data_IF_372368261173
#
_entry.id   IF_372368261173
#
_cell.length_a   1.000
_cell.length_b   1.000
_cell.length_c   1.000
_cell.angle_alpha   90.00
_cell.angle_beta   90.00
_cell.angle_gamma   90.00
#
_symmetry.space_group_name_H-M   'P 1'
#
loop_
_entity.id
_entity.type
_entity.pdbx_description
1 polymer ?
#
# COMPACT_ATOMS: atom_id res chain seq x y z
N UNK A 1 13.76 0.14 3.81
CA UNK A 1 14.51 1.00 2.98
C UNK A 1 14.20 0.91 1.53
N UNK A 2 14.06 1.68 0.48
CA UNK A 2 13.86 1.75 -0.85
C UNK A 2 14.62 0.45 -1.16
N UNK A 3 13.94 -0.12 -2.27
CA UNK A 3 14.94 -1.48 -2.79
C UNK A 3 15.88 -0.62 -4.06
N UNK A 4 16.47 -0.99 -4.28
CA UNK A 4 17.85 -0.40 -5.12
C UNK A 4 17.69 -0.87 -6.50
N UNK A 5 16.67 -2.15 -6.64
CA UNK A 5 15.94 -2.42 -7.73
C UNK A 5 15.11 -1.72 -8.30
N UNK A 6 14.47 -0.65 -6.96
CA UNK A 6 13.28 -0.05 -8.09
C UNK A 6 13.86 1.78 -8.22
N UNK A 7 14.51 1.44 -6.94
CA UNK A 7 14.86 3.05 -7.11
C UNK A 7 16.34 3.35 -6.98
N UNK A 8 16.20 4.47 -7.60
CA UNK A 8 17.99 5.23 -7.59
C UNK A 8 17.98 6.30 -6.75
N UNK A 9 18.78 6.64 -5.66
CA UNK A 9 19.27 7.28 -4.90
C UNK A 9 19.18 9.05 -5.50
N UNK A 10 18.90 9.64 -5.65
CA UNK A 10 18.72 10.89 -6.12
C UNK A 10 20.06 11.72 -5.56
N UNK A 11 19.40 12.46 -4.51
CA UNK A 11 20.48 12.79 -3.93
C UNK A 11 20.28 12.90 -2.28
N UNK A 12 21.39 13.56 -1.90
CA UNK A 12 21.18 13.31 -0.01
C UNK A 12 20.38 14.67 0.16
N UNK A 13 19.55 15.08 1.40
CA UNK A 13 18.91 16.66 1.32
C UNK A 13 19.87 17.01 2.87
N UNK A 14 20.28 17.96 2.72
CA UNK A 14 20.97 18.90 3.85
C UNK A 14 19.78 19.85 4.90
N UNK A 15 19.80 19.59 6.07
CA UNK A 15 19.49 20.29 6.87
C UNK A 15 18.21 21.28 6.64
N UNK A 16 19.23 22.30 5.98
CA UNK A 16 18.59 23.10 5.09
C UNK A 16 17.78 23.45 4.08
N UNK A 17 18.06 22.29 3.46
CA UNK A 17 16.77 21.84 1.60
C UNK A 17 15.64 20.90 3.10
N UNK A 18 15.81 20.63 3.66
CA UNK A 18 14.60 19.96 4.66
C UNK A 18 13.49 21.00 5.28
N UNK A 19 14.48 22.24 5.78
CA UNK A 19 13.74 23.11 6.60
C UNK A 19 13.43 23.68 5.29
N UNK A 20 13.43 24.30 4.18
CA UNK A 20 13.00 24.50 2.82
C UNK A 20 11.48 23.67 2.32
N UNK A 21 11.92 22.56 2.35
CA UNK A 21 10.94 21.59 1.72
C UNK A 21 9.67 21.22 2.39
N UNK A 22 9.99 21.06 3.81
CA UNK A 22 9.04 20.52 4.81
C UNK A 22 8.29 21.89 5.56
N UNK A 23 9.29 22.95 5.59
CA UNK A 23 8.66 24.12 6.55
C UNK A 23 8.96 23.73 8.43
N UNK A 24 9.48 22.99 8.45
CA UNK A 24 10.21 22.25 9.72
C UNK A 24 10.86 22.99 10.21
N UNK A 25 11.26 23.62 11.51
CA UNK A 25 12.17 24.41 12.24
C UNK A 25 13.33 22.84 13.00
N UNK A 26 14.63 23.23 12.88
CA UNK A 26 15.49 22.61 13.47
C UNK A 26 15.97 23.13 14.68
N UNK A 27 15.98 24.60 15.02
CA UNK A 27 16.26 25.34 16.16
C UNK A 27 17.47 25.15 16.29
N UNK A 28 18.32 25.25 14.91
CA UNK A 28 19.77 25.43 15.13
C UNK A 28 20.61 24.67 15.64
N UNK A 29 19.34 23.51 15.99
CA UNK A 29 20.55 22.03 17.02
C UNK A 29 20.97 21.08 15.89
N UNK A 30 20.90 20.89 14.85
CA UNK A 30 21.54 20.02 14.03
C UNK A 30 23.16 20.40 13.53
N UNK A 31 23.58 19.11 13.87
CA UNK A 31 24.94 18.97 13.44
C UNK A 31 25.40 19.94 11.95
N UNK A 32 26.36 20.18 11.93
CA UNK A 32 26.72 21.02 10.29
C UNK A 32 27.05 19.72 9.43
N UNK A 33 26.95 19.54 8.52
CA UNK A 33 27.34 18.54 7.11
C UNK A 33 26.04 17.44 7.37
N UNK A 34 25.22 17.06 8.28
CA UNK A 34 24.28 16.41 8.40
C UNK A 34 23.65 16.69 6.79
N UNK A 35 23.28 15.17 6.79
CA UNK A 35 22.04 15.39 5.53
C UNK A 35 21.44 14.21 5.36
N UNK A 36 20.10 14.03 4.97
CA UNK A 36 19.18 12.54 4.93
C UNK A 36 19.78 12.25 3.98
N UNK A 37 20.54 10.56 3.96
CA UNK A 37 20.62 10.15 2.97
C UNK A 37 19.38 8.91 2.64
N UNK A 38 18.54 8.69 3.53
CA UNK A 38 17.67 7.67 3.06
C UNK A 38 16.26 8.06 3.79
N UNK A 39 15.03 6.86 3.67
CA UNK A 39 13.89 6.79 4.13
C UNK A 39 13.75 5.53 5.01
N UNK A 40 13.37 5.78 6.45
CA UNK A 40 12.33 4.22 7.03
C UNK A 40 11.64 5.29 7.64
N UNK A 41 10.71 3.98 8.56
CA UNK A 41 9.92 4.18 9.36
C UNK A 41 10.32 4.29 10.80
N UNK A 42 10.20 4.61 11.56
CA UNK A 42 10.29 5.12 13.22
C UNK A 42 11.13 4.14 13.49
N UNK A 43 10.53 2.62 13.81
CA UNK A 43 11.11 1.26 14.16
C UNK A 43 12.30 0.59 13.43
N UNK A 44 12.52 1.38 12.18
CA UNK A 44 13.73 0.75 11.38
C UNK A 44 14.64 1.58 11.13
N UNK A 45 14.85 3.15 11.33
CA UNK A 45 15.70 4.14 11.40
C UNK A 45 16.91 3.27 11.52
N UNK A 46 17.64 4.49 10.88
CA UNK A 46 19.42 4.45 11.06
C UNK A 46 19.67 5.93 11.16
N UNK A 47 20.64 6.17 11.81
CA UNK A 47 21.21 7.42 11.26
C UNK A 47 21.41 7.77 10.06
N UNK A 48 21.16 9.23 9.47
CA UNK A 48 21.12 9.62 8.40
C UNK A 48 19.48 9.70 7.81
N UNK A 49 18.65 8.59 8.24
CA UNK A 49 17.76 7.81 7.83
C UNK A 49 16.66 9.04 7.87
N UNK A 50 15.40 9.75 7.32
CA UNK A 50 14.58 11.13 7.83
C UNK A 50 13.10 10.03 7.46
N UNK A 51 12.18 10.21 8.77
CA UNK A 51 11.31 10.12 9.00
C UNK A 51 10.43 10.80 9.73
N UNK A 52 9.21 10.45 10.16
CA UNK A 52 8.23 11.20 10.91
C UNK A 52 7.76 10.41 12.29
N UNK A 53 7.14 11.47 13.27
CA UNK A 53 6.89 11.24 14.42
C UNK A 53 5.26 11.59 14.96
N UNK A 54 4.46 11.09 14.75
CA UNK A 54 2.97 11.47 15.64
C UNK A 54 2.94 10.95 17.02
N UNK A 55 3.71 9.77 17.53
CA UNK A 55 3.16 9.29 19.10
C UNK A 55 4.91 9.28 19.39
N UNK A 56 4.77 8.57 20.72
CA UNK A 56 6.30 8.50 21.06
C UNK A 56 6.76 7.67 20.49
N UNK A 57 7.87 7.57 19.90
CA UNK A 57 8.93 6.60 19.72
C UNK A 57 9.66 5.97 20.71
N UNK A 58 9.26 4.51 20.65
CA UNK A 58 10.19 3.53 22.03
C UNK A 58 11.29 3.36 21.91
N UNK A 59 11.78 3.03 20.83
CA UNK A 59 13.54 2.89 20.90
C UNK A 59 14.10 3.95 19.75
N UNK A 60 14.13 5.33 19.76
CA UNK A 60 14.37 6.47 18.97
C UNK A 60 16.14 5.77 18.13
N UNK A 61 16.64 6.76 17.69
CA UNK A 61 18.13 6.23 17.24
C UNK A 61 18.48 7.26 16.93
N UNK A 62 19.56 7.47 18.11
CA UNK A 62 20.73 8.81 17.35
C UNK A 62 21.23 9.33 15.94
N UNK A 63 21.19 10.25 15.47
CA UNK A 63 21.39 10.67 14.17
C UNK A 63 20.67 10.50 13.23
N UNK A 64 19.05 9.71 13.53
CA UNK A 64 17.81 9.70 12.27
C UNK A 64 17.31 11.15 13.05
N UNK A 65 16.53 11.58 11.83
CA UNK A 65 15.96 12.73 11.43
C UNK A 65 15.00 12.62 11.56
N UNK A 66 14.10 13.32 12.39
CA UNK A 66 12.58 12.89 12.94
C UNK A 66 11.98 14.37 12.35
N UNK A 67 10.72 13.88 11.30
CA UNK A 67 10.01 15.36 11.42
C UNK A 67 9.11 15.00 12.79
N UNK A 68 8.45 16.17 13.46
CA UNK A 68 7.70 15.91 14.80
C UNK A 68 6.92 17.49 15.64
N UNK A 69 6.08 17.04 16.36
CA UNK A 69 5.13 18.28 17.18
C UNK A 69 5.95 18.53 17.99
N UNK A 70 5.68 19.72 18.71
CA UNK A 70 6.56 20.76 19.45
C UNK A 70 6.71 19.44 21.00
N UNK A 71 5.91 19.26 21.38
CA UNK A 71 5.57 18.07 22.30
C UNK A 71 5.98 16.51 22.60
N UNK A 72 6.62 16.21 21.51
CA UNK A 72 7.75 14.70 21.19
C UNK A 72 8.94 15.17 20.76
N UNK A 73 9.60 16.45 20.85
CA UNK A 73 10.81 16.97 20.02
C UNK A 73 11.68 16.57 21.45
N UNK A 74 11.33 17.02 22.53
CA UNK A 74 12.61 17.21 23.43
C UNK A 74 13.26 15.34 23.51
N UNK A 75 12.01 14.47 23.84
CA UNK A 75 12.28 13.03 24.21
C UNK A 75 12.79 12.50 23.01
N UNK A 76 12.68 12.95 21.50
CA UNK A 76 13.68 12.65 20.67
C UNK A 76 15.27 12.96 20.86
N UNK A 77 15.25 14.58 21.17
CA UNK A 77 16.75 15.16 21.21
C UNK A 77 17.17 14.47 22.41
N UNK A 78 16.69 14.54 23.38
CA UNK A 78 17.31 13.31 24.59
C UNK A 78 17.99 12.36 24.27
N UNK A 79 17.48 11.84 22.90
CA UNK A 79 18.00 10.53 22.39
C UNK A 79 18.99 10.54 21.21
N UNK A 80 19.54 12.16 20.92
CA UNK A 80 20.30 12.30 19.86
C UNK A 80 19.67 12.05 18.56
N UNK A 81 18.17 12.12 18.47
CA UNK A 81 17.79 12.37 16.91
C UNK A 81 18.05 13.49 16.92
N UNK A 82 18.58 13.85 15.90
CA UNK A 82 17.82 15.28 15.03
C UNK A 82 16.67 15.91 14.49
N UNK A 83 15.92 16.66 15.40
CA UNK A 83 14.41 16.73 14.89
C UNK A 83 14.32 18.02 14.42
N UNK A 84 13.36 17.93 13.23
CA UNK A 84 12.65 18.99 12.90
C UNK A 84 11.21 19.41 13.39
N UNK A 85 11.06 20.22 14.28
CA UNK A 85 9.49 21.00 14.76
C UNK A 85 8.45 21.27 13.65
N UNK A 86 7.51 20.73 13.51
CA UNK A 86 6.42 21.28 12.47
C UNK A 86 4.97 20.84 13.19
N UNK A 87 4.04 21.80 13.05
CA UNK A 87 2.35 21.05 13.21
C UNK A 87 1.84 20.16 12.19
N UNK A 88 2.72 19.43 11.23
CA UNK A 88 2.14 18.65 10.54
C UNK A 88 3.38 17.72 9.85
N UNK A 89 3.93 16.72 10.98
CA UNK A 89 4.90 15.95 10.84
C UNK A 89 4.63 15.43 9.43
N UNK A 90 3.35 14.49 8.69
CA UNK A 90 3.88 13.88 8.00
C UNK A 90 3.58 14.47 6.76
N UNK A 91 2.86 15.96 6.60
CA UNK A 91 2.98 17.06 5.28
C UNK A 91 4.46 17.03 5.08
N UNK A 92 5.47 17.43 6.09
CA UNK A 92 7.02 17.88 6.19
C UNK A 92 7.51 16.23 6.05
N UNK A 93 7.35 15.45 5.90
CA UNK A 93 7.52 14.17 5.64
C UNK A 93 7.17 14.04 3.67
N UNK A 94 6.16 14.19 3.57
CA UNK A 94 5.40 14.18 2.29
C UNK A 94 6.09 15.32 1.33
N UNK A 95 6.46 16.14 1.32
CA UNK A 95 7.11 17.17 0.67
C UNK A 95 8.93 16.57 0.36
N UNK A 96 9.47 16.18 1.46
CA UNK A 96 10.82 16.19 1.38
C UNK A 96 11.10 14.57 1.26
N UNK A 97 10.71 13.82 1.34
CA UNK A 97 11.52 12.39 1.07
C UNK A 97 11.07 11.60 -0.30
N UNK A 98 10.05 12.06 -1.33
CA UNK A 98 10.47 12.06 -2.72
C UNK A 98 11.04 12.82 -3.41
N UNK A 99 12.19 13.33 -2.74
CA UNK A 99 13.30 14.25 -3.26
C UNK A 99 14.28 13.21 -3.37
N UNK A 100 14.68 12.48 -2.27
CA UNK A 100 15.74 11.83 -2.15
C UNK A 100 15.76 10.59 -2.61
N UNK A 101 14.93 9.85 -2.95
CA UNK A 101 14.42 8.52 -4.36
C UNK A 101 13.78 9.15 -5.30
N UNK A 102 13.91 8.61 -6.82
CA UNK A 102 13.69 8.59 -7.93
C UNK A 102 12.96 7.28 -8.63
N UNK A 103 11.94 7.50 -8.63
CA UNK A 103 11.30 5.17 -8.90
C UNK A 103 12.16 5.40 -10.39
N UNK A 104 12.68 4.05 -10.93
CA UNK A 104 13.51 3.93 -11.90
C UNK A 104 12.17 3.97 -13.03
N UNK A 105 12.51 4.68 -14.03
CA UNK A 105 11.79 4.71 -15.18
C UNK A 105 11.82 3.40 -16.48
N UNK A 106 10.82 3.20 -17.08
CA UNK A 106 10.87 1.69 -18.12
C UNK A 106 11.61 2.18 -18.95
N UNK A 107 12.95 1.35 -19.38
CA UNK A 107 14.46 1.27 -19.65
C UNK A 107 14.40 -0.11 -20.25
N UNK A 108 14.61 0.28 -21.73
CA UNK A 108 15.18 -0.86 -22.46
C UNK A 108 16.39 -1.37 -22.47
N UNK A 109 16.75 -2.74 -21.82
CA UNK A 109 18.21 -2.84 -21.54
C UNK A 109 18.50 -4.04 -20.74
N UNK A 110 19.58 -4.77 -20.98
CA UNK A 110 19.42 -6.23 -20.19
C UNK A 110 18.35 -6.74 -19.07
N UNK A 111 18.18 -8.11 -19.18
CA UNK A 111 17.10 -8.57 -18.01
C UNK A 111 17.49 -9.81 -18.58
N UNK A 112 17.53 -9.89 -17.07
CA UNK A 112 18.12 -11.99 -17.32
C UNK A 112 16.19 -12.71 -17.45
N UNK A 113 16.39 -13.81 -18.39
CA UNK A 113 15.96 -14.37 -18.73
C UNK A 113 16.34 -15.28 -19.31
N UNK A 114 15.45 -16.45 -18.54
CA UNK A 114 15.73 -17.89 -18.75
C UNK A 114 15.57 -18.74 -20.23
N UNK A 115 16.42 -18.99 -20.38
CA UNK A 115 16.45 -19.76 -21.99
C UNK A 115 14.73 -20.62 -22.09
N UNK A 116 14.32 -21.05 -20.91
CA UNK A 116 12.95 -21.69 -20.96
C UNK A 116 11.97 -21.07 -20.97
N UNK A 117 11.86 -19.81 -20.64
CA UNK A 117 10.80 -18.72 -20.46
C UNK A 117 10.34 -18.46 -22.21
N UNK A 118 9.11 -18.31 -21.91
CA UNK A 118 8.06 -18.11 -23.43
C UNK A 118 7.83 -16.22 -23.16
N UNK A 119 8.45 -15.88 -24.08
CA UNK A 119 7.92 -14.18 -24.18
C UNK A 119 7.49 -13.85 -25.55
N UNK A 120 6.14 -13.41 -25.49
CA UNK A 120 5.48 -13.35 -26.57
C UNK A 120 5.70 -12.10 -27.01
N UNK A 121 5.51 -11.72 -28.69
CA UNK A 121 5.76 -10.25 -29.26
C UNK A 121 5.18 -9.14 -28.91
N UNK A 122 5.75 -7.92 -28.41
CA UNK A 122 4.58 -7.16 -27.87
C UNK A 122 4.67 -6.86 -26.19
N UNK A 123 5.13 -7.99 -25.74
CA UNK A 123 6.05 -7.55 -23.85
C UNK A 123 7.21 -6.85 -24.24
N UNK A 124 7.33 -6.12 -22.73
CA UNK A 124 8.02 -4.95 -22.39
C UNK A 124 8.58 -5.70 -20.98
N UNK A 125 9.64 -5.76 -20.97
CA UNK A 125 10.83 -6.23 -20.29
C UNK A 125 12.01 -5.15 -19.71
N UNK A 126 11.98 -4.83 -18.83
CA UNK A 126 12.65 -3.74 -18.35
C UNK A 126 13.79 -4.25 -17.98
N UNK A 127 14.84 -2.97 -17.86
CA UNK A 127 16.51 -3.72 -17.37
C UNK A 127 16.37 -3.63 -15.98
N UNK A 128 17.20 -4.98 -15.56
CA UNK A 128 17.34 -5.48 -14.55
C UNK A 128 16.43 -6.45 -14.06
N UNK A 129 15.16 -6.91 -14.59
CA UNK A 129 14.09 -7.58 -14.10
C UNK A 129 14.85 -9.09 -14.60
N UNK A 130 14.35 -9.92 -13.97
CA UNK A 130 14.69 -11.15 -13.98
C UNK A 130 13.06 -12.04 -14.09
N UNK A 131 13.35 -13.04 -15.22
CA UNK A 131 12.03 -14.35 -15.67
C UNK A 131 12.80 -15.53 -15.50
N UNK A 132 12.23 -16.27 -14.67
CA UNK A 132 12.41 -17.53 -13.67
C UNK A 132 11.97 -18.63 -15.33
N UNK A 133 12.78 -19.90 -15.11
CA UNK A 133 11.82 -21.04 -15.87
C UNK A 133 10.72 -21.24 -16.16
N UNK A 134 10.28 -21.49 -17.38
CA UNK A 134 9.50 -22.03 -17.81
C UNK A 134 8.49 -20.62 -17.47
N UNK A 135 8.53 -19.56 -17.47
CA UNK A 135 7.87 -18.35 -17.07
C UNK A 135 7.11 -17.92 -18.91
N UNK A 136 5.82 -17.28 -18.45
CA UNK A 136 5.24 -17.00 -19.72
C UNK A 136 4.66 -15.76 -19.78
N UNK A 137 4.93 -14.87 -20.39
CA UNK A 137 4.84 -13.62 -20.64
C UNK A 137 3.99 -13.23 -22.01
N UNK A 138 2.68 -12.29 -21.39
CA UNK A 138 1.97 -12.80 -22.65
C UNK A 138 2.28 -11.12 -23.49
N UNK A 139 1.31 -11.20 -24.60
CA UNK A 139 1.56 -9.82 -25.54
C UNK A 139 1.09 -8.48 -24.56
N UNK A 140 2.06 -7.58 -24.80
CA UNK A 140 1.84 -5.98 -24.44
C UNK A 140 2.02 -6.14 -22.33
N UNK A 141 2.04 -7.54 -21.83
CA UNK A 141 2.98 -7.55 -20.42
C UNK A 141 4.11 -6.52 -20.08
N UNK A 142 4.08 -5.25 -19.58
CA UNK A 142 5.23 -4.92 -18.71
C UNK A 142 5.48 -5.24 -17.47
N UNK A 143 6.71 -5.33 -17.80
CA UNK A 143 7.59 -5.99 -16.24
C UNK A 143 7.99 -5.14 -16.16
N UNK A 144 8.27 -4.09 -15.25
CA UNK A 144 9.37 -3.02 -14.58
C UNK A 144 10.80 -3.22 -14.12
N UNK A 145 11.63 -2.36 -14.25
CA UNK A 145 13.16 -2.39 -13.65
C UNK A 145 13.39 -3.54 -12.47
N UNK A 146 14.04 -3.91 -12.57
CA UNK A 146 14.29 -4.83 -11.26
C UNK A 146 12.98 -6.11 -11.18
N UNK A 147 11.79 -6.22 -11.80
CA UNK A 147 10.72 -7.30 -10.87
C UNK A 147 11.25 -8.22 -11.22
N UNK A 148 10.72 -9.32 -10.72
CA UNK A 148 11.13 -10.96 -10.30
C UNK A 148 9.27 -11.83 -10.26
N UNK A 149 9.93 -12.45 -11.58
CA UNK A 149 8.94 -13.04 -11.70
C UNK A 149 9.25 -14.86 -11.51
N UNK A 150 8.74 -15.60 -11.10
CA UNK A 150 9.25 -16.77 -10.62
C UNK A 150 9.20 -17.98 -11.30
N UNK A 151 9.41 -19.25 -11.55
CA UNK A 151 9.45 -20.35 -12.58
C UNK A 151 7.98 -20.38 -12.33
N UNK A 152 7.50 -20.89 -13.83
CA UNK A 152 6.20 -21.44 -14.69
C UNK A 152 5.68 -20.52 -14.28
N UNK A 153 5.32 -19.36 -13.74
CA UNK A 153 4.42 -17.80 -13.85
C UNK A 153 3.95 -17.71 -14.71
N UNK A 154 3.04 -16.99 -14.92
CA UNK A 154 1.94 -16.43 -16.24
C UNK A 154 1.72 -15.15 -15.93
N UNK A 155 2.10 -14.78 -16.80
CA UNK A 155 2.05 -13.05 -16.45
C UNK A 155 0.90 -13.03 -17.97
N UNK A 156 -0.29 -12.69 -17.55
CA UNK A 156 -1.38 -12.69 -18.71
C UNK A 156 -1.47 -11.19 -19.77
N UNK A 157 -1.87 -11.30 -20.53
CA UNK A 157 -1.76 -10.02 -21.41
C UNK A 157 -1.86 -8.42 -21.22
N UNK A 158 -1.17 -7.61 -21.13
CA UNK A 158 -1.95 -6.06 -20.80
C UNK A 158 -1.59 -6.19 -19.12
N UNK A 159 -1.23 -6.41 -18.76
CA UNK A 159 -0.17 -6.93 -16.95
C UNK A 159 0.59 -5.77 -17.00
N UNK A 160 0.40 -5.00 -15.82
CA UNK A 160 1.64 -3.94 -15.75
C UNK A 160 2.49 -4.41 -14.28
N UNK A 161 3.19 -4.82 -14.14
CA UNK A 161 4.19 -4.70 -12.66
C UNK A 161 5.03 -4.24 -12.86
N UNK A 162 5.16 -3.51 -11.51
CA UNK A 162 6.40 -3.01 -11.08
C UNK A 162 6.74 -2.98 -9.86
N UNK A 163 7.94 -2.80 -9.02
CA UNK A 163 7.99 -2.86 -7.70
C UNK A 163 7.31 -3.84 -6.81
N UNK A 164 7.50 -4.75 -7.69
CA UNK A 164 7.29 -6.47 -7.25
C UNK A 164 8.19 -7.83 -7.21
N UNK A 165 7.85 -8.48 -6.36
CA UNK A 165 8.29 -10.03 -6.81
C UNK A 165 7.01 -10.99 -6.75
N UNK A 166 7.10 -11.62 -7.61
CA UNK A 166 6.17 -12.89 -8.14
C UNK A 166 6.56 -14.65 -8.12
N UNK A 167 5.77 -14.78 -6.89
CA UNK A 167 6.59 -16.05 -6.89
C UNK A 167 5.99 -17.03 -7.73
N UNK A 168 6.47 -18.33 -7.75
CA UNK A 168 6.65 -19.70 -9.00
C UNK A 168 5.03 -20.11 -9.22
N UNK A 169 4.95 -20.62 -10.17
CA UNK A 169 3.35 -20.90 -10.29
C UNK A 169 1.97 -20.05 -10.28
N UNK A 170 2.23 -18.85 -10.39
CA UNK A 170 1.74 -17.85 -10.16
C UNK A 170 0.81 -17.31 -11.43
N UNK A 171 -0.27 -16.79 -11.51
CA UNK A 171 -0.60 -16.21 -12.56
C UNK A 171 -1.53 -14.70 -12.31
N UNK A 172 -1.25 -13.72 -13.25
CA UNK A 172 -1.69 -12.81 -13.22
C UNK A 172 -2.57 -12.25 -14.25
N UNK A 173 -3.83 -12.32 -14.27
CA UNK A 173 -4.48 -11.94 -15.10
C UNK A 173 -4.48 -10.84 -15.75
N UNK A 174 -5.11 -10.34 -17.18
CA UNK A 174 -4.80 -9.83 -18.27
C UNK A 174 -5.28 -8.12 -17.58
N UNK A 175 -4.94 -7.07 -18.03
CA UNK A 175 -5.26 -5.44 -16.82
C UNK A 175 -4.84 -5.53 -15.73
N UNK A 176 -4.50 -6.25 -15.03
CA UNK A 176 -4.04 -6.71 -13.86
C UNK A 176 -2.25 -5.47 -13.42
N UNK A 177 -2.44 -4.84 -12.51
CA UNK A 177 -2.04 -3.84 -12.38
C UNK A 177 -1.08 -3.95 -10.47
N UNK A 178 -0.06 -4.31 -10.76
CA UNK A 178 1.38 -5.25 -9.58
C UNK A 178 1.88 -3.63 -9.01
N UNK A 179 1.98 -3.60 -7.70
CA UNK A 179 3.09 -2.56 -7.38
C UNK A 179 3.24 -1.31 -7.87
N UNK A 180 1.68 -0.34 -7.98
CA UNK A 180 1.79 0.69 -7.93
C UNK A 180 1.63 1.52 -7.21
N UNK A 181 2.28 2.78 -6.86
CA UNK A 181 2.00 3.74 -5.56
C UNK A 181 0.38 3.53 -5.10
N UNK A 182 0.42 3.32 -3.65
CA UNK A 182 -0.97 3.01 -3.15
C UNK A 182 -1.49 5.06 -3.01
N UNK A 183 -2.77 4.91 -2.32
CA UNK A 183 -3.16 5.95 -1.90
C UNK A 183 -2.94 6.58 -0.98
N UNK A 184 -2.22 7.40 -0.38
CA UNK A 184 -1.70 7.98 0.52
C UNK A 184 -1.75 9.41 0.38
N UNK A 185 -2.81 10.31 0.67
CA UNK A 185 -2.95 11.75 0.94
C UNK A 185 -2.58 12.75 2.03
N UNK A 186 -1.86 13.78 2.32
CA UNK A 186 -1.63 14.32 3.51
C UNK A 186 -2.64 15.77 2.95
N UNK A 187 -3.02 16.22 4.47
CA UNK A 187 -3.61 18.11 4.09
C UNK A 187 -2.66 18.73 4.31
N UNK A 188 -1.59 19.23 3.59
CA UNK A 188 -1.46 19.99 3.70
C UNK A 188 -1.82 21.72 3.99
N UNK A 189 -1.09 22.66 4.18
CA UNK A 189 -1.80 24.29 4.32
C UNK A 189 -2.91 24.53 3.42
N UNK A 190 -2.57 24.64 2.30
CA UNK A 190 -3.44 24.99 1.19
C UNK A 190 -3.27 24.04 -0.20
N UNK A 191 -2.68 22.57 -0.06
CA UNK A 191 -2.97 21.58 -0.99
C UNK A 191 -3.00 20.01 -0.35
N UNK A 192 -3.42 19.42 -1.30
CA UNK A 192 -3.25 18.24 -0.99
C UNK A 192 -2.38 16.90 -1.24
N UNK A 193 -1.18 16.68 -0.90
CA UNK A 193 0.18 16.00 -0.88
C UNK A 193 0.13 15.04 -0.53
N UNK A 194 0.27 14.32 -1.91
CA UNK A 194 0.59 12.58 -1.98
C UNK A 194 1.91 12.24 -1.75
N UNK A 195 1.66 11.11 -0.65
CA UNK A 195 2.82 10.26 -0.10
C UNK A 195 4.02 9.48 -0.67
N UNK A 196 4.86 9.68 -0.52
CA UNK A 196 5.11 8.44 -1.95
C UNK A 196 5.60 7.74 -1.06
N UNK A 197 5.55 6.34 -1.73
CA UNK A 197 5.59 4.85 -1.23
C UNK A 197 6.98 4.10 -2.36
N UNK A 198 7.43 3.57 -0.96
CA UNK A 198 9.15 2.94 -1.34
C UNK A 198 8.90 1.35 -0.91
N UNK A 199 8.11 0.77 -0.61
CA UNK A 199 7.92 -0.26 -0.23
C UNK A 199 7.43 -1.22 -1.87
N UNK A 200 7.09 -2.56 -1.31
CA UNK A 200 7.03 -3.25 -2.53
C UNK A 200 5.70 -4.00 -2.69
N UNK A 201 5.24 -4.88 -3.40
CA UNK A 201 4.40 -5.95 -3.43
C UNK A 201 4.90 -7.23 -3.45
N UNK A 202 4.92 -8.00 -2.96
CA UNK A 202 5.54 -9.23 -2.51
C UNK A 202 4.64 -10.34 -2.81
N UNK A 203 4.06 -11.08 -4.04
CA UNK A 203 2.91 -11.99 -4.14
C UNK A 203 3.92 -13.59 -3.75
N UNK A 204 3.02 -14.36 -3.36
CA UNK A 204 3.69 -15.58 -3.37
C UNK A 204 3.79 -16.58 -4.37
N UNK A 205 3.75 -17.88 -4.33
CA UNK A 205 3.86 -18.86 -5.17
C UNK A 205 2.44 -19.39 -5.25
N UNK A 206 1.97 -20.00 -6.42
CA UNK A 206 0.59 -20.71 -6.65
C UNK A 206 -0.40 -19.77 -6.09
N UNK A 207 -0.32 -18.55 -6.22
CA UNK A 207 -1.05 -17.69 -6.46
C UNK A 207 -1.85 -17.23 -7.65
N UNK A 208 -3.55 -17.16 -7.76
CA UNK A 208 -4.04 -16.69 -8.81
C UNK A 208 -4.83 -15.49 -9.05
N UNK A 209 -4.38 -14.29 -9.65
CA UNK A 209 -4.83 -13.59 -9.15
C UNK A 209 -5.77 -12.70 -10.57
N UNK A 210 -7.16 -12.72 -10.53
CA UNK A 210 -7.86 -12.48 -12.05
C UNK A 210 -7.52 -11.06 -12.67
N UNK A 211 -8.39 -11.02 -13.84
CA UNK A 211 -8.35 -9.50 -14.74
C UNK A 211 -8.12 -8.14 -14.13
N UNK A 212 -7.68 -7.27 -14.69
CA UNK A 212 -8.74 -5.71 -13.87
C UNK A 212 -8.45 -5.43 -12.44
N UNK A 213 -7.20 -6.48 -11.52
CA UNK A 213 -6.79 -6.39 -10.49
C UNK A 213 -5.86 -5.04 -9.95
N UNK A 214 -5.96 -4.17 -9.13
CA UNK A 214 -4.80 -3.56 -8.66
C UNK A 214 -4.42 -3.72 -7.00
N UNK A 215 -3.13 -4.38 -7.21
CA UNK A 215 -2.30 -4.54 -6.21
C UNK A 215 -1.23 -3.03 -5.47
N UNK A 216 -1.74 -2.55 -5.02
CA UNK A 216 -0.48 -1.19 -4.53
C UNK A 216 0.78 -1.82 -3.89
N UNK A 217 1.60 -1.14 -4.08
CA UNK A 217 3.01 -1.26 -3.14
C UNK A 217 3.11 -0.51 -2.01
N UNK A 218 3.61 -1.08 -1.05
CA UNK A 218 3.77 -1.04 0.51
C UNK A 218 4.01 0.59 0.71
N UNK A 219 4.29 1.33 1.57
CA UNK A 219 4.74 3.18 1.85
C UNK A 219 6.37 2.54 2.28
N UNK A 220 6.39 1.74 3.65
CA UNK A 220 7.29 1.32 3.54
C UNK A 220 7.92 0.32 3.74
N UNK A 221 7.32 -0.55 4.43
CA UNK A 221 6.82 -1.90 4.43
C UNK A 221 6.42 -2.92 2.95
N UNK A 222 6.41 -3.92 2.98
CA UNK A 222 5.55 -4.58 1.44
C UNK A 222 4.11 -4.57 1.63
N UNK A 223 3.40 -4.34 0.86
CA UNK A 223 2.01 -5.27 0.90
C UNK A 223 2.41 -6.56 0.23
N UNK A 224 1.56 -7.97 0.77
CA UNK A 224 2.38 -9.12 0.55
C UNK A 224 0.68 -9.93 0.56
N UNK A 225 1.25 -10.80 -0.41
CA UNK A 225 -0.07 -11.73 -0.69
C UNK A 225 0.63 -13.08 -0.61
N UNK A 226 0.27 -13.85 0.67
CA UNK A 226 0.70 -15.17 1.16
C UNK A 226 0.66 -16.25 -0.39
N UNK A 227 1.48 -17.69 -0.40
CA UNK A 227 1.05 -18.69 -1.48
C UNK A 227 -0.55 -19.14 -1.24
N UNK A 228 -0.37 -19.61 -2.56
CA UNK A 228 -1.87 -20.41 -2.48
C UNK A 228 -3.21 -19.41 -2.55
N UNK A 229 -3.05 -18.29 -2.25
CA UNK A 229 -4.52 -16.96 -2.54
C UNK A 229 -5.04 -17.24 -3.75
N UNK A 230 -6.20 -17.13 -3.64
CA UNK A 230 -7.08 -16.84 -5.25
C UNK A 230 -8.05 -15.84 -5.25
N UNK A 231 -7.77 -14.47 -5.81
CA UNK A 231 -8.06 -13.28 -6.13
C UNK A 231 -9.23 -13.35 -7.45
N UNK A 232 -9.57 -12.86 -7.68
CA UNK A 232 -10.96 -13.00 -8.48
C UNK A 232 -10.83 -11.25 -9.37
N UNK A 233 -11.41 -11.27 -10.27
CA UNK A 233 -11.49 -10.07 -11.46
C UNK A 233 -11.96 -8.48 -10.23
N UNK A 234 -11.52 -7.86 -10.87
CA UNK A 234 -12.07 -6.38 -10.36
C UNK A 234 -11.78 -5.98 -8.63
N UNK A 235 -10.64 -6.90 -8.44
CA UNK A 235 -10.65 -6.16 -6.78
C UNK A 235 -9.33 -5.38 -6.78
N UNK A 236 -9.13 -4.44 -5.39
CA UNK A 236 -8.60 -3.79 -4.87
C UNK A 236 -7.71 -4.34 -3.72
N UNK A 237 -6.28 -4.42 -3.40
CA UNK A 237 -5.93 -4.46 -2.26
C UNK A 237 -5.03 -3.13 -1.97
N UNK A 238 -5.09 -2.53 -1.17
CA UNK A 238 -4.33 -1.41 -1.09
C UNK A 238 -2.73 -1.56 -0.42
N UNK A 239 -2.03 0.13 -0.24
CA UNK A 239 -0.84 -0.37 0.55
C UNK A 239 -0.64 -0.99 1.70
N UNK A 240 0.77 -1.46 2.06
CA UNK A 240 0.76 -2.21 3.18
C UNK A 240 -0.07 -3.36 4.04
N UNK A 241 -1.12 -3.70 2.77
CA UNK A 241 -2.42 -5.07 3.19
C UNK A 241 -1.37 -6.80 3.50
N UNK A 242 -1.46 -7.28 4.09
CA UNK A 242 -0.96 -8.74 4.12
C UNK A 242 -2.36 -9.60 4.26
N UNK A 243 -2.06 -10.88 3.17
CA UNK A 243 -3.34 -11.33 2.96
C UNK A 243 -2.45 -12.80 3.47
N UNK A 244 -3.02 -13.67 4.38
CA UNK A 244 -2.46 -15.31 4.41
C UNK A 244 -2.72 -15.80 3.58
N UNK A 245 -2.03 -17.17 3.51
CA UNK A 245 -2.10 -18.34 2.24
C UNK A 245 -3.47 -18.55 2.82
N UNK A 246 -3.49 -19.13 1.22
CA UNK A 246 -5.17 -19.89 0.91
C UNK A 246 -6.48 -19.13 1.17
N UNK A 247 -6.17 -18.09 1.65
CA UNK A 247 -7.31 -16.61 1.41
C UNK A 247 -7.36 -17.05 -0.20
N UNK A 248 -9.45 -16.73 0.05
CA UNK A 248 -10.30 -16.48 -1.28
C UNK A 248 -10.67 -15.84 -1.60
N UNK A 249 -10.96 -14.93 -2.59
CA UNK A 249 -11.78 -13.42 -2.33
C UNK A 249 -12.04 -12.87 -4.39
N UNK A 250 -13.48 -13.58 -3.93
CA UNK A 250 -14.56 -13.26 -5.06
C UNK A 250 -14.74 -11.72 -5.67
N UNK A 251 -14.61 -11.70 -7.06
CA UNK A 251 -14.44 -10.24 -7.78
C UNK A 251 -14.89 -8.98 -6.87
N UNK A 252 -14.52 -7.96 -7.23
CA UNK A 252 -14.70 -6.80 -6.93
C UNK A 252 -15.03 -6.54 -5.00
N UNK A 253 -13.89 -7.18 -4.37
CA UNK A 253 -13.72 -7.33 -3.13
C UNK A 253 -12.58 -5.99 -2.99
N UNK A 254 -12.47 -5.59 -2.09
CA UNK A 254 -12.21 -4.04 -1.55
C UNK A 254 -11.06 -3.84 -0.35
N UNK A 255 -10.30 -4.22 -0.31
CA UNK A 255 -9.46 -4.12 1.13
C UNK A 255 -8.40 -2.78 1.34
N UNK A 256 -8.94 -2.22 2.26
CA UNK A 256 -8.03 -0.71 2.57
C UNK A 256 -6.54 -1.13 3.08
N UNK A 257 -6.01 -0.16 3.13
CA UNK A 257 -4.68 0.14 3.80
C UNK A 257 -3.74 -0.50 4.73
N UNK A 258 -3.41 -0.51 5.78
CA UNK A 258 -2.55 -1.50 6.40
C UNK A 258 -3.66 -2.48 7.20
N UNK A 259 -3.99 -3.33 6.20
CA UNK A 259 -5.20 -4.60 6.72
C UNK A 259 -4.75 -5.76 6.56
N UNK A 260 -4.64 -6.36 7.89
CA UNK A 260 -4.27 -7.34 8.09
C UNK A 260 -5.18 -8.89 7.57
N UNK A 261 -5.02 -9.68 7.00
CA UNK A 261 -5.87 -11.19 6.84
C UNK A 261 -5.19 -12.57 7.07
N UNK A 262 -5.62 -12.83 7.86
CA UNK A 262 -5.59 -14.13 8.14
C UNK A 262 -5.26 -15.27 7.31
N UNK A 263 -5.54 -16.68 7.38
CA UNK A 263 -4.60 -17.71 6.78
C UNK A 263 -6.31 -18.28 6.28
N UNK A 264 -6.78 -18.96 4.87
CA UNK A 264 -7.65 -19.51 4.77
C UNK A 264 -9.30 -19.17 4.97
N UNK A 265 -9.24 -17.72 4.45
CA UNK A 265 -10.36 -17.07 4.31
C UNK A 265 -11.15 -16.53 3.42
N UNK A 266 -12.58 -16.64 3.34
CA UNK A 266 -12.92 -16.54 2.05
C UNK A 266 -14.06 -15.20 2.29
N UNK A 267 -13.97 -14.23 1.27
CA UNK A 267 -14.45 -13.27 0.60
C UNK A 267 -15.25 -13.37 -0.61
N UNK A 268 -16.73 -13.15 -0.02
CA UNK A 268 -17.64 -13.52 -1.13
C UNK A 268 -17.29 -12.20 -2.10
N UNK A 269 -18.35 -12.32 -2.81
CA UNK A 269 -17.91 -11.00 -4.00
C UNK A 269 -18.60 -9.71 -3.30
N UNK A 270 -18.00 -8.82 -3.69
CA UNK A 270 -18.19 -7.27 -3.39
C UNK A 270 -17.65 -7.24 -1.66
N UNK A 271 -17.03 -7.97 -1.13
CA UNK A 271 -16.73 -7.67 0.39
C UNK A 271 -15.54 -6.49 0.57
N UNK A 272 -15.81 -5.91 1.48
CA UNK A 272 -14.66 -4.64 1.97
C UNK A 272 -14.34 -4.70 3.16
N UNK A 273 -12.79 -3.65 3.82
CA UNK A 273 -12.41 -3.66 5.03
C UNK A 273 -12.06 -1.63 4.80
N UNK A 274 -12.42 -1.58 5.95
CA UNK A 274 -11.67 -0.08 6.62
C UNK A 274 -10.22 -0.51 6.90
N UNK A 275 -9.49 0.46 6.95
CA UNK A 275 -7.86 0.72 6.83
C UNK A 275 -7.76 0.09 8.44
N UNK A 276 -6.80 -0.56 8.52
CA UNK A 276 -5.59 -0.76 9.73
C UNK A 276 -6.54 -1.29 10.80
N UNK A 277 -7.13 -2.32 10.03
CA UNK A 277 -8.03 -3.86 10.78
C UNK A 277 -7.23 -5.19 10.77
N UNK A 278 -7.48 -5.85 11.50
CA UNK A 278 -7.12 -7.47 11.36
C UNK A 278 -8.37 -8.20 11.81
N UNK A 279 -8.24 -9.27 10.22
CA UNK A 279 -9.36 -10.28 9.97
C UNK A 279 -8.24 -11.27 10.63
N UNK A 280 -9.01 -12.10 11.22
CA UNK A 280 -8.42 -13.63 11.57
C UNK A 280 -8.05 -14.40 10.77
N UNK A 281 -7.72 -15.86 11.42
CA UNK A 281 -8.35 -16.45 10.06
C UNK A 281 -9.04 -17.64 10.24
N UNK A 282 -9.62 -18.32 9.02
CA UNK A 282 -10.57 -19.22 8.94
C UNK A 282 -12.14 -18.22 8.74
N UNK A 283 -11.75 -17.09 8.58
CA UNK A 283 -13.10 -15.81 8.52
C UNK A 283 -13.95 -16.40 7.14
N UNK A 284 -15.49 -16.15 6.95
CA UNK A 284 -16.07 -15.75 6.04
C UNK A 284 -16.61 -15.29 5.88
N UNK A 285 -16.31 -13.81 5.00
CA UNK A 285 -17.08 -12.75 4.70
C UNK A 285 -18.46 -12.87 3.69
N UNK A 286 -19.64 -12.77 3.90
CA UNK A 286 -20.14 -13.25 2.87
C UNK A 286 -20.50 -11.99 1.93
N UNK A 287 -21.31 -11.94 0.90
CA UNK A 287 -21.25 -11.04 -0.20
C UNK A 287 -21.84 -9.31 0.21
N UNK A 288 -21.26 -8.97 -0.64
CA UNK A 288 -21.24 -7.10 0.23
C UNK A 288 -21.03 -6.85 1.46
N UNK A 289 -20.42 -7.61 2.36
CA UNK A 289 -20.05 -7.52 3.59
C UNK A 289 -19.12 -6.49 3.78
N UNK A 290 -19.25 -5.70 4.69
CA UNK A 290 -17.87 -4.95 5.20
C UNK A 290 -17.42 -4.81 6.49
N UNK A 291 -16.05 -4.53 6.61
CA UNK A 291 -15.87 -4.96 7.84
C UNK A 291 -15.17 -4.21 8.45
N UNK A 292 -15.88 -3.13 9.44
CA UNK A 292 -15.77 -1.63 10.17
C UNK A 292 -14.36 -2.31 11.54
N UNK A 293 -14.09 -3.18 11.61
CA UNK A 293 -13.45 -3.59 13.09
C UNK A 293 -12.67 -5.16 12.66
N UNK A 294 -12.24 -5.08 13.94
CA UNK A 294 -11.47 -6.20 13.55
C UNK A 294 -12.26 -7.70 13.82
N UNK A 295 -11.60 -8.69 13.45
CA UNK A 295 -12.92 -9.68 13.63
C UNK A 295 -11.88 -11.34 13.61
N UNK A 296 -12.42 -11.69 14.80
CA UNK A 296 -11.75 -12.90 15.31
C UNK A 296 -11.84 -14.38 14.05
N UNK A 297 -10.69 -15.23 14.94
CA UNK A 297 -10.68 -16.29 13.83
C UNK A 297 -11.59 -17.41 13.90
N UNK A 298 -12.25 -17.89 12.85
CA UNK A 298 -13.38 -18.47 12.73
C UNK A 298 -14.61 -18.00 12.29
N UNK A 299 -14.73 -16.77 12.86
CA UNK A 299 -15.87 -16.11 12.36
C UNK A 299 -17.02 -15.91 11.26
N UNK A 300 -17.84 -15.56 11.11
CA UNK A 300 -18.87 -15.51 9.60
C UNK A 300 -19.49 -14.06 9.97
N UNK A 301 -19.32 -13.17 9.13
CA UNK A 301 -19.52 -11.68 9.35
C UNK A 301 -20.57 -11.88 7.95
N UNK A 302 -21.66 -10.96 7.98
CA UNK A 302 -22.60 -10.81 6.63
C UNK A 302 -23.56 -9.75 7.04
N UNK A 303 -23.70 -8.95 5.41
CA UNK A 303 -24.52 -7.61 5.68
C UNK A 303 -24.87 -7.51 4.09
N UNK A 304 -26.39 -6.89 3.84
CA UNK A 304 -26.34 -6.42 2.76
C UNK A 304 -26.94 -8.09 1.84
N UNK A 305 -27.36 -9.03 2.12
CA UNK A 305 -28.11 -9.77 0.87
C UNK A 305 -29.37 -9.25 0.44
N UNK A 306 -29.57 -9.69 -0.66
CA UNK A 306 -31.08 -9.19 -1.42
C UNK A 306 -32.50 -9.87 -0.50
N UNK A 307 -33.57 -9.06 -0.37
CA UNK A 307 -34.28 -9.97 0.45
C UNK A 307 -35.73 -9.41 -0.30
N UNK A 308 -37.30 -9.73 -0.44
CA UNK A 308 -38.64 -9.46 -1.14
C UNK A 308 -38.55 -7.72 -0.33
N UNK A 309 -38.81 -6.42 -1.54
CA UNK A 309 -39.13 -5.44 -1.44
C UNK A 309 -39.59 -4.73 -0.10
N UNK A 310 -40.90 -5.79 0.27
CA UNK A 310 -41.91 -5.67 1.49
C UNK A 310 -40.77 -5.60 2.72
N UNK A 311 -39.83 -6.24 2.86
CA UNK A 311 -39.54 -6.62 3.88
C UNK A 311 -38.60 -5.72 3.83
N UNK A 312 -37.21 -5.86 2.54
CA UNK A 312 -36.07 -4.43 2.92
C UNK A 312 -37.14 -2.70 3.56
N UNK A 313 -38.10 -2.79 2.55
CA UNK A 313 -38.78 -0.93 3.16
C UNK A 313 -39.29 -1.76 4.77
N UNK A 314 -39.59 -2.33 5.05
CA UNK A 314 -40.32 -2.58 6.74
C UNK A 314 -39.00 -2.67 7.56
N UNK A 315 -38.12 -2.43 7.25
CA UNK A 315 -36.55 -3.13 7.81
C UNK A 315 -35.91 -1.46 7.99
N UNK A 316 -35.98 -0.95 7.42
CA UNK A 316 -35.74 0.67 6.78
C UNK A 316 -36.59 1.63 7.47
N UNK A 317 -37.80 0.96 7.78
CA UNK A 317 -38.80 1.84 8.19
C UNK A 317 -38.97 1.86 10.10
N UNK A 318 -38.32 0.49 10.21
CA UNK A 318 -38.36 0.69 11.72
C UNK A 318 -36.85 1.47 12.21
N UNK A 319 -35.22 1.11 11.28
CA UNK A 319 -34.31 1.62 11.10
C UNK A 319 -34.69 3.65 11.50
N UNK A 320 -35.53 3.87 10.78
CA UNK A 320 -35.46 5.68 10.67
C UNK A 320 -36.33 5.73 12.16
N UNK A 321 -37.41 5.12 12.64
CA UNK A 321 -37.98 5.23 13.90
C UNK A 321 -37.09 5.29 14.77
N UNK A 322 -36.56 4.41 15.26
CA UNK A 322 -35.40 4.12 16.48
C UNK A 322 -34.07 4.86 16.35
N UNK A 323 -33.60 5.44 14.69
CA UNK A 323 -32.55 6.64 15.09
C UNK A 323 -33.15 8.04 15.11
N UNK A 324 -34.60 8.24 15.12
CA UNK A 324 -34.70 9.46 15.67
C UNK A 324 -34.81 10.14 14.47
N UNK A 325 -34.32 10.10 13.47
CA UNK A 325 -34.01 11.07 12.45
C UNK A 325 -35.00 11.49 11.61
N UNK A 326 -35.47 12.96 12.14
CA UNK A 326 -36.86 13.55 11.50
C UNK A 326 -35.87 14.13 9.80
N UNK A 327 -37.04 12.98 9.05
CA UNK A 327 -36.81 13.68 7.91
C UNK A 327 -37.04 15.28 7.28
N UNK A 328 -36.25 15.75 6.27
CA UNK A 328 -35.89 17.08 6.29
C UNK A 328 -37.05 17.82 6.38
N UNK A 329 -37.75 18.51 6.81
CA UNK A 329 -38.70 19.55 6.34
C UNK A 329 -38.63 20.36 5.41
N UNK A 330 -38.93 20.42 3.90
CA UNK A 330 -38.83 20.77 3.13
C UNK A 330 -39.77 21.85 3.55
N UNK A 331 -38.96 23.29 3.77
CA UNK A 331 -39.89 24.84 4.03
C UNK A 331 -40.79 25.02 2.94
N UNK A 332 -41.74 24.72 3.08
CA UNK A 332 -42.91 24.98 2.18
C UNK A 332 -43.10 26.03 1.95
N UNK A 333 -42.90 26.85 0.57
CA UNK A 333 -41.96 27.90 0.17
C UNK A 333 -44.06 28.75 0.99
N UNK A 334 -43.99 29.99 1.32
CA UNK A 334 -44.98 30.53 1.67
C UNK A 334 -45.11 31.30 0.55
N UNK A 335 -46.14 30.83 -0.36
CA UNK A 335 -46.70 32.21 -1.32
C UNK A 335 -47.26 33.13 -0.82
#
# INVERSE_FOLDING_TARGET
MADPRFYESARPLSIQDLETLSGASFEELAPAGVSAVGVAPVEAMQSGHLSYAERKVETPVAGAIVFTKPELAEGLRAAGCIVGVTGNPRAAFARSAGVIYRLRELDAGDAAIDPSARVFPGAFISAGAKIGAHAIIEPNAVIGPGVEIGEGAIIRANAVISCATIGARTEIGSCTVIGKSGFAVVLGAENRIKVPHFGRALIGADVSIGASCSIDRGLFGDTRIDDNCQIDNFCQIAHNVQIGSGTVMAAFAGISGSTRIGRNCLFAGRCATTDNITIGNDVVMLADAAAMYDIPDGERWGGSPAMPARNYLRQLTQLRKMSGIKGAQGKKARR
#
